data_IF_396053347997
#
_entry.id   IF_396053347997
#
_cell.length_a   1.000
_cell.length_b   1.000
_cell.length_c   1.000
_cell.angle_alpha   90.00
_cell.angle_beta   90.00
_cell.angle_gamma   90.00
#
_symmetry.space_group_name_H-M   'P 1'
#
loop_
_entity.id
_entity.type
_entity.pdbx_description
1 polymer ?
#
# COMPACT_ATOMS: atom_id res chain seq x y z
N UNK A 1 7.15 7.55 12.52
CA UNK A 1 5.99 6.74 12.88
C UNK A 1 6.10 5.47 11.70
N UNK A 2 5.94 4.11 12.87
CA UNK A 2 6.60 3.17 11.95
C UNK A 2 5.19 2.13 11.92
N UNK A 3 4.73 1.67 11.09
CA UNK A 3 3.30 0.62 10.66
C UNK A 3 3.71 -0.46 10.61
N UNK A 4 3.01 -1.58 11.63
CA UNK A 4 3.17 -2.80 11.08
C UNK A 4 1.81 -3.43 10.81
N UNK A 5 1.70 -4.32 9.59
CA UNK A 5 0.93 -4.91 8.72
C UNK A 5 0.93 -6.29 8.83
N UNK A 6 0.21 -7.09 8.78
CA UNK A 6 -0.01 -8.87 8.49
C UNK A 6 -0.70 -9.11 7.24
N UNK A 7 0.33 -9.94 6.37
CA UNK A 7 -0.09 -10.21 5.64
C UNK A 7 -0.95 -11.45 5.09
N UNK A 8 -2.11 -11.77 4.55
CA UNK A 8 -2.64 -13.02 4.48
C UNK A 8 -1.75 -14.16 4.72
N UNK A 9 -0.66 -13.61 3.67
CA UNK A 9 0.41 -14.89 3.69
C UNK A 9 1.07 -15.29 5.30
N UNK A 10 0.70 -14.59 6.25
CA UNK A 10 1.38 -14.65 7.57
C UNK A 10 2.66 -13.95 7.77
N UNK A 11 3.09 -13.13 6.29
CA UNK A 11 4.42 -12.12 6.85
C UNK A 11 3.74 -10.79 7.61
N UNK A 12 5.04 -10.50 8.13
CA UNK A 12 5.34 -9.23 9.32
C UNK A 12 5.41 -8.23 8.32
N UNK A 13 4.77 -7.15 8.17
CA UNK A 13 5.44 -6.18 7.25
C UNK A 13 5.58 -4.82 8.41
N UNK A 14 6.74 -4.43 8.25
CA UNK A 14 7.13 -3.34 8.68
C UNK A 14 7.56 -2.04 7.70
N UNK A 15 6.79 -1.07 7.92
CA UNK A 15 6.65 -0.24 6.73
C UNK A 15 7.78 1.49 8.20
N UNK A 16 8.58 2.11 7.45
CA UNK A 16 9.41 2.62 7.98
C UNK A 16 9.42 4.46 6.88
N UNK A 17 9.80 5.06 7.84
CA UNK A 17 10.56 6.52 6.31
C UNK A 17 11.37 6.56 5.47
N UNK A 18 12.39 5.39 5.42
CA UNK A 18 13.56 4.94 5.00
C UNK A 18 14.13 3.83 5.34
N UNK A 19 15.47 3.29 5.12
CA UNK A 19 16.15 2.44 5.54
C UNK A 19 17.01 2.31 6.74
N UNK A 20 17.92 3.68 6.94
CA UNK A 20 17.75 3.79 8.47
C UNK A 20 16.82 3.40 9.48
N UNK A 21 15.83 4.17 9.21
CA UNK A 21 14.57 4.27 9.72
C UNK A 21 15.03 2.56 10.57
N UNK A 22 14.27 1.89 9.08
CA UNK A 22 13.94 0.97 9.54
C UNK A 22 14.99 -0.57 10.33
N UNK A 23 16.61 -0.12 10.01
CA UNK A 23 17.41 -0.53 10.34
C UNK A 23 17.17 -0.51 11.87
N UNK A 24 17.42 0.32 12.23
CA UNK A 24 16.65 1.07 14.07
C UNK A 24 16.03 -0.04 14.62
N UNK A 25 14.87 0.12 13.87
CA UNK A 25 13.81 -0.57 14.24
C UNK A 25 13.92 -1.73 14.33
N UNK A 26 14.27 -2.74 13.67
CA UNK A 26 14.73 -4.24 13.36
C UNK A 26 15.83 -4.79 14.84
N UNK A 27 16.78 -3.81 14.61
CA UNK A 27 17.75 -4.36 15.91
C UNK A 27 17.12 -3.67 17.06
N UNK A 28 16.51 -2.89 17.47
CA UNK A 28 15.24 -2.74 18.74
C UNK A 28 14.71 -3.81 18.73
N UNK A 29 13.58 -4.10 17.81
CA UNK A 29 12.91 -5.40 18.03
C UNK A 29 13.83 -6.65 18.03
N UNK A 30 15.34 -6.65 17.93
CA UNK A 30 15.90 -7.96 17.91
C UNK A 30 16.47 -7.67 19.46
N UNK A 31 16.69 -7.04 19.89
CA UNK A 31 17.92 -6.99 20.99
C UNK A 31 16.91 -6.82 22.52
N UNK A 32 16.06 -5.51 21.82
CA UNK A 32 15.57 -5.23 23.55
C UNK A 32 14.36 -5.52 23.70
N UNK A 33 13.35 -6.37 22.50
CA UNK A 33 12.11 -6.89 22.61
C UNK A 33 12.12 -7.86 22.53
N UNK A 34 12.63 -8.62 21.67
CA UNK A 34 12.59 -9.94 21.84
C UNK A 34 13.67 -11.10 22.40
N UNK A 35 14.18 -10.29 22.71
CA UNK A 35 15.84 -10.95 24.02
C UNK A 35 16.72 -11.63 23.33
N UNK A 36 17.54 -11.18 21.90
CA UNK A 36 18.15 -11.47 21.14
C UNK A 36 17.95 -12.66 20.31
N UNK A 37 16.52 -13.13 20.10
CA UNK A 37 16.17 -14.10 18.72
C UNK A 37 15.87 -13.80 17.50
N UNK A 38 16.67 -14.72 16.93
CA UNK A 38 16.79 -14.45 15.78
C UNK A 38 16.04 -13.98 14.61
N UNK A 39 15.90 -12.92 13.54
CA UNK A 39 14.87 -12.37 13.14
C UNK A 39 15.16 -12.64 11.39
N UNK A 40 14.15 -13.52 10.79
CA UNK A 40 14.78 -13.56 9.27
C UNK A 40 13.62 -12.25 8.51
N UNK A 41 14.59 -11.33 7.76
CA UNK A 41 14.64 -10.28 7.22
C UNK A 41 14.58 -10.15 5.92
N UNK A 42 13.66 -10.11 5.24
CA UNK A 42 13.81 -10.12 3.60
C UNK A 42 14.39 -8.57 3.07
N UNK A 43 14.41 -8.24 1.83
CA UNK A 43 15.26 -7.07 1.82
C UNK A 43 14.21 -6.15 1.65
N UNK A 44 14.92 -5.09 1.27
CA UNK A 44 13.54 -3.99 1.87
C UNK A 44 13.19 -3.56 0.83
N UNK A 45 11.08 -3.36 1.00
CA UNK A 45 10.47 -3.37 -0.68
C UNK A 45 10.21 -2.11 -0.19
N UNK A 46 9.78 -1.18 -1.15
CA UNK A 46 8.64 0.21 -1.55
C UNK A 46 7.47 -0.19 -2.11
N UNK A 47 6.45 0.10 -1.35
CA UNK A 47 4.85 0.04 -1.48
C UNK A 47 4.82 0.70 -3.06
N UNK A 48 4.56 -0.03 -4.01
CA UNK A 48 3.89 0.86 -5.00
C UNK A 48 2.34 0.97 -5.39
N UNK A 49 2.27 1.92 -5.83
CA UNK A 49 0.46 2.65 -6.25
C UNK A 49 0.43 2.15 -7.60
N UNK A 50 -0.86 1.85 -7.95
CA UNK A 50 -1.22 2.07 -9.09
C UNK A 50 -1.85 3.05 -9.87
N UNK A 51 -1.75 3.39 -11.35
CA UNK A 51 -2.47 4.47 -12.19
C UNK A 51 -2.73 3.88 -13.10
N UNK A 52 -3.88 4.55 -13.32
CA UNK A 52 -4.13 4.82 -15.41
C UNK A 52 -3.21 5.89 -16.30
N UNK A 53 -2.73 5.68 -17.28
CA UNK A 53 -2.45 6.66 -17.92
C UNK A 53 -3.15 7.51 -19.50
N UNK A 54 -4.69 6.75 -19.21
CA UNK A 54 -5.47 6.98 -20.39
C UNK A 54 -6.84 6.96 -20.25
N UNK A 55 -7.76 7.26 -20.68
CA UNK A 55 -9.19 6.48 -20.42
C UNK A 55 -9.70 5.11 -21.16
N UNK A 56 -10.01 4.71 -20.56
CA UNK A 56 -10.56 3.33 -20.75
C UNK A 56 -11.20 3.67 -22.20
N UNK A 57 -10.95 2.71 -22.63
CA UNK A 57 -11.14 2.07 -24.49
C UNK A 57 -12.85 1.62 -24.47
N UNK A 58 -13.25 1.29 -23.43
CA UNK A 58 -14.85 1.31 -23.46
C UNK A 58 -15.23 0.76 -22.00
N UNK A 59 -16.20 1.40 -22.03
CA UNK A 59 -17.54 0.93 -20.67
C UNK A 59 -17.52 -0.06 -20.01
N UNK A 60 -17.16 -0.18 -18.85
CA UNK A 60 -17.23 -1.66 -18.33
C UNK A 60 -18.10 -1.58 -17.26
N UNK A 61 -19.26 -2.99 -17.78
CA UNK A 61 -19.99 -3.05 -16.74
C UNK A 61 -19.70 -4.13 -15.69
N UNK A 62 -20.12 -4.25 -14.06
CA UNK A 62 -20.23 -5.36 -13.36
C UNK A 62 -21.84 -5.51 -12.85
N UNK A 63 -21.97 -6.30 -12.08
CA UNK A 63 -23.42 -6.36 -11.68
C UNK A 63 -22.97 -7.11 -10.05
N UNK A 64 -23.70 -6.93 -9.11
CA UNK A 64 -24.49 -7.31 -7.96
C UNK A 64 -24.45 -8.63 -8.16
N UNK A 65 -24.45 -10.00 -7.09
CA UNK A 65 -23.99 -10.78 -7.13
C UNK A 65 -25.99 -11.14 -7.14
N UNK A 66 -27.03 -10.74 -6.45
CA UNK A 66 -28.60 -10.77 -6.55
C UNK A 66 -28.68 -9.75 -8.10
N UNK A 67 -28.06 -9.48 -8.90
CA UNK A 67 -28.24 -9.40 -10.19
C UNK A 67 -29.15 -8.11 -10.47
N UNK A 68 -29.83 -7.40 -9.31
CA UNK A 68 -30.41 -6.02 -9.18
C UNK A 68 -30.14 -4.68 -9.41
N UNK A 69 -28.46 -5.09 -9.12
CA UNK A 69 -27.33 -3.55 -9.32
C UNK A 69 -26.40 -3.90 -10.83
N UNK A 70 -26.19 -2.75 -11.73
CA UNK A 70 -25.21 -2.94 -12.12
C UNK A 70 -24.90 -1.12 -12.37
N UNK A 71 -23.33 -1.72 -12.45
CA UNK A 71 -22.75 -0.38 -12.39
C UNK A 71 -21.73 -0.56 -13.61
N UNK A 72 -21.90 1.09 -14.45
CA UNK A 72 -20.88 0.71 -15.71
C UNK A 72 -19.67 2.49 -15.26
N UNK A 73 -18.71 2.02 -15.24
CA UNK A 73 -17.60 2.73 -15.12
C UNK A 73 -16.72 2.65 -16.27
N UNK A 74 -15.71 3.88 -16.31
CA UNK A 74 -14.43 4.23 -17.27
C UNK A 74 -13.47 4.88 -16.10
N UNK A 75 -12.10 4.39 -16.23
CA UNK A 75 -11.38 5.05 -15.83
C UNK A 75 -10.72 6.03 -16.62
N UNK A 76 -10.01 6.88 -16.20
CA UNK A 76 -9.12 8.08 -16.95
C UNK A 76 -7.95 8.79 -15.95
N UNK A 77 -7.14 9.10 -16.49
CA UNK A 77 -5.94 9.67 -16.10
C UNK A 77 -6.88 10.97 -14.99
N UNK A 78 -6.25 11.51 -13.81
CA UNK A 78 -6.44 12.85 -13.17
C UNK A 78 -5.83 14.15 -13.37
N UNK A 79 -6.31 15.05 -13.40
CA UNK A 79 -5.67 16.02 -13.72
C UNK A 79 -4.84 16.59 -13.00
N UNK A 80 -3.52 17.12 -13.39
CA UNK A 80 -2.34 17.36 -12.93
C UNK A 80 -2.40 18.09 -12.12
N UNK A 81 -2.10 17.81 -10.52
CA UNK A 81 -2.08 18.93 -9.41
C UNK A 81 -3.22 18.14 -8.88
N UNK A 82 -4.28 17.99 -9.00
CA UNK A 82 -5.49 17.31 -8.16
C UNK A 82 -5.46 16.28 -7.32
N UNK A 83 -4.17 15.19 -7.60
CA UNK A 83 -3.68 14.47 -6.81
C UNK A 83 -3.40 15.16 -5.11
N UNK A 84 -2.14 15.64 -5.90
CA UNK A 84 -1.50 16.28 -4.58
C UNK A 84 -2.25 17.34 -3.93
N UNK A 85 -3.87 17.96 -4.51
CA UNK A 85 -4.56 19.11 -3.52
C UNK A 85 -5.80 18.01 -3.09
N UNK A 86 -5.80 16.74 -3.42
CA UNK A 86 -6.46 15.74 -2.90
C UNK A 86 -5.91 15.13 -1.26
N UNK A 87 -4.32 15.11 -1.47
CA UNK A 87 -3.89 14.78 -0.21
C UNK A 87 -3.37 15.74 0.53
N UNK A 88 -3.44 16.89 0.49
CA UNK A 88 -3.53 18.09 0.96
C UNK A 88 -4.63 18.83 1.94
N UNK A 89 -5.86 17.69 1.06
CA UNK A 89 -7.02 18.55 1.67
C UNK A 89 -7.56 20.15 1.37
N UNK A 90 -7.21 20.00 0.29
CA UNK A 90 -7.32 21.30 -0.49
C UNK A 90 -8.79 20.97 -1.72
#
# INVERSE_FOLDING_TARGET
>A
MVQCVIEETGEHIIAGAGELHLEICLKDLQDDFMGGAEIKVSEPVVAFRETVTARSDHTVMSKSPNKHNRIYLEARPLEDGLAEAIDEGK
#
